data_IF_021413294886
#
_entry.id   IF_021413294886
#
_cell.length_a   1.000
_cell.length_b   1.000
_cell.length_c   1.000
_cell.angle_alpha   90.00
_cell.angle_beta   90.00
_cell.angle_gamma   90.00
#
_symmetry.space_group_name_H-M   'P 1'
#
loop_
_entity.id
_entity.type
_entity.pdbx_description
1 polymer ?
#
# COMPACT_ATOMS: atom_id res chain seq x y z
N UNK A 1 -70.97 -4.18 -40.97
CA UNK A 1 -69.19 -4.96 -40.43
C UNK A 1 -68.35 -3.37 -39.75
N UNK A 2 -68.46 -2.78 -38.90
CA UNK A 2 -67.41 -2.23 -39.03
C UNK A 2 -66.76 -1.08 -37.60
N UNK A 3 -66.88 -2.61 -36.70
CA UNK A 3 -66.78 -2.07 -35.34
C UNK A 3 -65.39 -2.40 -34.58
N UNK A 4 -64.37 -2.92 -35.61
CA UNK A 4 -62.82 -3.93 -35.10
C UNK A 4 -62.03 -2.93 -34.89
N UNK A 5 -61.92 -1.98 -36.26
CA UNK A 5 -60.74 -1.55 -36.32
C UNK A 5 -60.44 -0.41 -35.01
N UNK A 6 -61.43 -0.07 -34.62
CA UNK A 6 -61.37 1.48 -33.58
C UNK A 6 -60.71 0.82 -32.05
N UNK A 7 -61.11 0.04 -31.44
CA UNK A 7 -60.55 -0.95 -30.62
C UNK A 7 -58.98 -1.26 -30.82
N UNK A 8 -58.47 -2.12 -31.44
CA UNK A 8 -56.96 -1.93 -32.02
C UNK A 8 -56.44 -0.86 -31.80
N UNK A 9 -56.70 0.26 -32.57
CA UNK A 9 -56.00 1.43 -32.74
C UNK A 9 -55.95 2.47 -31.35
N UNK A 10 -56.68 2.29 -30.78
CA UNK A 10 -56.52 2.66 -29.10
C UNK A 10 -55.95 1.41 -27.96
N UNK A 11 -55.76 0.41 -27.86
CA UNK A 11 -54.74 -0.25 -27.64
C UNK A 11 -53.38 0.03 -28.06
N UNK A 12 -53.05 0.05 -29.30
CA UNK A 12 -51.54 0.00 -29.91
C UNK A 12 -51.18 1.25 -29.64
N UNK A 13 -52.04 2.37 -29.58
CA UNK A 13 -52.11 3.75 -29.02
C UNK A 13 -51.13 3.87 -27.24
N UNK A 14 -51.78 2.98 -26.64
CA UNK A 14 -51.70 2.47 -24.62
C UNK A 14 -50.64 1.95 -24.66
N UNK A 15 -50.59 0.96 -25.41
CA UNK A 15 -49.26 0.14 -25.45
C UNK A 15 -47.62 0.81 -26.11
N UNK A 16 -48.11 1.93 -26.88
CA UNK A 16 -47.08 2.63 -27.48
C UNK A 16 -46.92 4.06 -26.53
N UNK A 17 -47.79 4.38 -25.76
CA UNK A 17 -47.34 5.14 -24.59
C UNK A 17 -46.32 4.50 -23.44
N UNK A 18 -47.00 2.99 -23.07
CA UNK A 18 -46.57 2.39 -22.49
C UNK A 18 -44.70 1.86 -22.90
N UNK A 19 -44.82 1.88 -24.32
CA UNK A 19 -42.89 1.41 -24.85
C UNK A 19 -41.97 2.34 -24.65
N UNK A 20 -43.18 4.04 -24.86
CA UNK A 20 -42.05 5.22 -24.98
C UNK A 20 -41.93 5.48 -23.33
N UNK A 21 -42.65 5.22 -22.60
CA UNK A 21 -42.27 5.59 -20.78
C UNK A 21 -41.45 4.67 -19.91
N UNK A 22 -41.60 3.92 -20.76
CA UNK A 22 -40.35 2.65 -20.13
C UNK A 22 -38.78 2.60 -21.23
N UNK A 23 -38.77 3.10 -22.37
CA UNK A 23 -38.09 3.95 -23.08
C UNK A 23 -37.12 4.74 -21.97
N UNK A 24 -37.50 5.93 -21.94
CA UNK A 24 -37.26 6.98 -21.35
C UNK A 24 -36.85 7.07 -20.03
N UNK A 25 -38.29 5.41 -18.89
CA UNK A 25 -37.23 5.31 -17.40
C UNK A 25 -35.87 4.88 -17.83
N UNK A 26 -35.59 4.04 -18.69
CA UNK A 26 -34.35 2.79 -19.29
C UNK A 26 -33.40 3.98 -19.86
N UNK A 27 -33.62 5.12 -20.32
CA UNK A 27 -32.73 6.35 -20.57
C UNK A 27 -32.26 7.24 -19.99
N UNK A 28 -33.39 7.18 -18.89
CA UNK A 28 -33.17 8.47 -17.65
C UNK A 28 -31.78 8.15 -17.30
N UNK A 29 -31.69 7.15 -16.57
CA UNK A 29 -29.88 6.87 -15.90
C UNK A 29 -28.97 7.35 -16.53
N UNK A 30 -28.92 6.89 -17.89
CA UNK A 30 -27.60 6.84 -19.18
C UNK A 30 -27.47 8.44 -19.05
N UNK A 31 -28.84 9.73 -19.19
CA UNK A 31 -28.80 10.98 -19.81
C UNK A 31 -28.67 11.12 -18.55
N UNK A 32 -28.63 10.96 -17.53
CA UNK A 32 -28.31 11.54 -16.34
C UNK A 32 -26.71 11.78 -15.68
N UNK A 33 -26.58 10.36 -16.05
CA UNK A 33 -25.05 10.35 -15.60
C UNK A 33 -24.13 10.54 -17.26
N UNK A 34 -25.11 11.17 -17.95
CA UNK A 34 -24.27 11.59 -19.69
C UNK A 34 -23.86 13.37 -18.63
N UNK A 35 -24.60 13.91 -17.99
CA UNK A 35 -24.48 15.04 -17.23
C UNK A 35 -23.16 15.52 -17.05
N UNK A 36 -22.44 16.43 -17.33
CA UNK A 36 -21.38 17.00 -16.82
C UNK A 36 -21.60 17.48 -15.27
N UNK A 37 -20.56 16.73 -14.71
CA UNK A 37 -20.39 17.21 -13.03
C UNK A 37 -20.16 18.48 -13.12
N UNK A 38 -21.44 19.24 -12.20
CA UNK A 38 -20.60 20.89 -12.12
C UNK A 38 -20.09 21.16 -10.91
N UNK A 39 -19.00 21.42 -10.52
CA UNK A 39 -18.74 21.92 -9.14
C UNK A 39 -18.40 23.07 -9.12
N UNK A 40 -18.42 24.17 -7.89
CA UNK A 40 -17.23 25.12 -8.03
C UNK A 40 -16.09 24.99 -8.39
N UNK A 41 -14.88 25.50 -9.06
CA UNK A 41 -13.47 25.71 -9.69
C UNK A 41 -13.05 25.58 -8.19
N UNK A 42 -12.14 24.61 -7.13
CA UNK A 42 -11.65 25.12 -6.57
C UNK A 42 -9.95 24.50 -6.80
N UNK A 43 -9.05 25.85 -6.38
CA UNK A 43 -7.80 25.77 -6.43
C UNK A 43 -6.99 24.28 -6.08
N UNK A 44 -6.34 24.25 -6.94
CA UNK A 44 -5.49 22.69 -6.75
C UNK A 44 -5.11 22.33 -5.34
N UNK A 45 -4.17 23.56 -4.56
CA UNK A 45 -3.77 23.14 -3.66
C UNK A 45 -4.75 23.40 -2.12
N UNK A 46 -5.91 23.95 -2.74
CA UNK A 46 -6.94 24.13 -1.09
C UNK A 46 -7.88 22.89 -1.42
N UNK A 47 -7.89 22.13 -2.65
CA UNK A 47 -8.34 21.14 -2.58
C UNK A 47 -7.67 20.10 -1.85
N UNK A 48 -6.33 20.06 -2.29
CA UNK A 48 -5.10 18.89 -1.38
C UNK A 48 -5.15 19.44 -0.05
N UNK A 49 -5.53 20.92 0.72
CA UNK A 49 -5.28 20.96 1.81
C UNK A 49 -6.56 20.87 2.27
N UNK A 50 -7.82 20.41 1.76
CA UNK A 50 -9.24 20.08 2.10
C UNK A 50 -9.00 18.49 2.40
N UNK A 51 -8.36 17.61 1.20
CA UNK A 51 -8.54 16.63 1.54
C UNK A 51 -7.80 16.05 2.55
N UNK A 52 -6.40 16.78 2.90
CA UNK A 52 -5.52 16.17 4.06
C UNK A 52 -6.44 16.41 5.32
N UNK A 53 -6.25 17.28 5.27
CA UNK A 53 -7.87 18.07 6.82
C UNK A 53 -9.14 16.66 6.98
N UNK A 54 -9.69 16.05 6.01
CA UNK A 54 -10.20 15.40 6.39
C UNK A 54 -9.67 13.79 6.79
N UNK A 55 -8.75 13.73 6.61
CA UNK A 55 -8.39 12.63 7.68
C UNK A 55 -8.62 11.85 8.50
N UNK A 56 -9.57 12.55 9.89
CA UNK A 56 -10.19 11.91 10.75
C UNK A 56 -11.90 11.92 10.68
N UNK A 57 -12.26 12.43 9.11
CA UNK A 57 -13.83 12.62 8.85
C UNK A 57 -14.29 11.60 8.97
N UNK A 58 -15.77 11.50 9.76
CA UNK A 58 -16.33 9.95 9.71
C UNK A 58 -17.12 9.77 8.35
N UNK A 59 -17.08 8.68 7.97
CA UNK A 59 -17.68 8.22 6.94
C UNK A 59 -17.58 7.11 6.64
N UNK A 60 -19.39 6.02 5.86
CA UNK A 60 -19.22 4.74 5.56
C UNK A 60 -19.36 4.35 4.04
N UNK A 61 -19.08 3.67 3.80
CA UNK A 61 -19.09 3.25 1.95
C UNK A 61 -18.78 2.06 1.72
N UNK A 62 -19.09 1.71 0.30
CA UNK A 62 -18.55 0.41 -0.38
C UNK A 62 -17.74 0.83 -1.46
N UNK A 63 -16.74 0.43 -1.36
CA UNK A 63 -15.79 0.59 -2.28
C UNK A 63 -15.20 -1.31 -3.19
N UNK A 64 -14.51 -0.33 -4.87
CA UNK A 64 -14.09 -1.40 -4.89
C UNK A 64 -12.79 -0.64 -5.33
N UNK A 65 -11.77 -2.04 -5.47
CA UNK A 65 -10.52 -1.27 -5.63
C UNK A 65 -9.49 -2.30 -6.80
N UNK A 66 -9.41 -2.22 -7.54
CA UNK A 66 -8.78 -2.70 -8.79
C UNK A 66 -7.15 -2.78 -8.85
N UNK A 67 -6.50 -3.71 -8.78
CA UNK A 67 -5.27 -3.74 -8.54
C UNK A 67 -4.49 -4.28 -10.44
N UNK A 68 -3.50 -3.73 -10.75
CA UNK A 68 -2.52 -4.27 -11.83
C UNK A 68 -1.39 -4.54 -11.79
N UNK A 69 -1.16 -4.46 -10.38
CA UNK A 69 0.83 -4.62 -10.11
C UNK A 69 1.05 -6.10 -11.26
N UNK A 70 0.33 -7.32 -10.60
CA UNK A 70 1.25 -8.18 -11.50
C UNK A 70 1.87 -9.26 -10.42
N UNK A 71 1.99 -8.85 -8.88
CA UNK A 71 2.33 -9.75 -8.08
C UNK A 71 2.71 -10.80 -8.21
N UNK A 72 4.17 -11.38 -7.94
CA UNK A 72 4.23 -12.72 -7.90
C UNK A 72 3.55 -13.69 -7.20
N UNK A 73 2.96 -14.31 -7.01
CA UNK A 73 1.84 -15.27 -6.17
C UNK A 73 2.96 -15.92 -5.38
N UNK A 74 3.30 -15.38 -4.12
CA UNK A 74 4.93 -15.90 -3.07
C UNK A 74 3.37 -16.45 -1.62
N UNK A 75 3.76 -17.54 -1.38
CA UNK A 75 2.55 -17.85 -0.09
C UNK A 75 2.57 -17.10 0.83
N UNK A 76 3.46 -16.08 1.65
CA UNK A 76 3.38 -15.34 2.48
C UNK A 76 2.69 -13.78 2.40
N UNK A 77 2.65 -13.56 0.82
CA UNK A 77 2.06 -12.42 0.19
C UNK A 77 0.87 -12.47 -0.53
N UNK A 78 0.23 -13.80 -0.52
CA UNK A 78 -0.74 -14.22 -1.03
C UNK A 78 -1.90 -13.11 -0.93
N UNK A 79 -2.23 -12.95 0.36
CA UNK A 79 -3.26 -11.84 0.76
C UNK A 79 -3.30 -10.39 0.08
N UNK A 80 -1.49 -9.84 -0.16
CA UNK A 80 -1.28 -8.61 -0.79
C UNK A 80 -1.34 -8.71 -2.16
N UNK A 81 -0.85 -9.85 -2.77
CA UNK A 81 -1.12 -10.14 -4.19
C UNK A 81 -2.38 -10.23 -4.91
N UNK A 82 -3.64 -10.93 -3.81
CA UNK A 82 -4.76 -10.64 -4.21
C UNK A 82 -5.65 -9.05 -4.25
N UNK A 83 -5.16 -8.52 -3.22
CA UNK A 83 -5.61 -7.32 -3.03
C UNK A 83 -5.14 -6.61 -4.04
N UNK A 84 -4.09 -6.20 -4.45
CA UNK A 84 -3.33 -5.43 -5.40
C UNK A 84 -3.08 -5.87 -7.05
N UNK A 85 -3.63 -7.15 -7.65
CA UNK A 85 -3.38 -7.43 -8.85
C UNK A 85 -4.69 -8.23 -8.98
N UNK A 86 -6.12 -7.48 -8.41
CA UNK A 86 -7.25 -8.30 -8.82
C UNK A 86 -8.34 -7.42 -8.63
N UNK A 87 -9.75 -7.28 -8.42
CA UNK A 87 -10.81 -6.83 -7.89
C UNK A 87 -11.24 -7.37 -6.74
N UNK A 88 -11.47 -6.08 -5.75
CA UNK A 88 -11.47 -6.34 -4.38
C UNK A 88 -12.26 -5.34 -4.11
N UNK A 89 -13.79 -5.96 -3.54
CA UNK A 89 -15.09 -5.24 -2.59
C UNK A 89 -14.55 -5.09 -1.47
N UNK A 90 -14.97 -4.04 -0.60
CA UNK A 90 -14.61 -3.43 0.62
C UNK A 90 -15.84 -2.47 1.27
N UNK A 91 -16.67 -3.32 2.06
CA UNK A 91 -17.19 -2.34 3.11
C UNK A 91 -16.04 -1.47 4.27
N UNK A 92 -16.81 -0.14 4.20
CA UNK A 92 -16.03 0.28 5.27
C UNK A 92 -16.99 1.49 6.38
N UNK A 93 -16.54 1.40 8.14
CA UNK A 93 -17.25 1.85 8.42
C UNK A 93 -15.92 3.21 9.13
N UNK A 94 -16.16 4.51 9.39
CA UNK A 94 -15.08 4.82 9.53
C UNK A 94 -15.44 6.20 10.80
N UNK A 95 -15.42 5.83 12.14
CA UNK A 95 -15.86 6.46 12.80
C UNK A 95 -15.24 7.53 13.51
N UNK A 96 -13.11 6.97 14.19
CA UNK A 96 -12.35 7.52 14.20
C UNK A 96 -11.14 6.92 14.28
N UNK A 97 -9.90 7.51 14.01
CA UNK A 97 -8.47 6.32 13.73
C UNK A 97 -8.31 5.55 14.94
N UNK A 98 -8.99 4.85 15.77
CA UNK A 98 -9.10 3.94 16.69
C UNK A 98 -10.46 3.29 16.72
N UNK A 99 -11.36 3.72 15.60
CA UNK A 99 -13.03 3.31 15.90
C UNK A 99 -13.33 3.09 14.37
N UNK A 100 -13.17 1.98 13.88
CA UNK A 100 -13.45 1.27 12.39
C UNK A 100 -13.44 0.04 11.98
N UNK A 101 -14.04 -0.32 10.77
CA UNK A 101 -14.89 -1.47 10.36
C UNK A 101 -14.27 -1.58 8.88
N UNK A 102 -13.27 -2.49 8.51
CA UNK A 102 -13.27 -2.73 6.99
C UNK A 102 -13.57 -4.26 6.70
N UNK A 103 -14.58 -4.43 5.93
CA UNK A 103 -14.61 -6.10 5.64
C UNK A 103 -14.43 -6.41 4.17
N UNK A 104 -13.89 -7.34 3.94
CA UNK A 104 -13.88 -7.61 2.73
C UNK A 104 -14.40 -8.83 2.15
N UNK A 105 -14.86 -8.70 0.73
CA UNK A 105 -15.96 -9.63 0.50
C UNK A 105 -14.78 -10.73 -0.50
N UNK A 106 -15.33 -11.96 -0.23
CA UNK A 106 -13.96 -12.77 -1.17
C UNK A 106 -15.89 -13.95 -1.73
N UNK A 107 -15.62 -14.65 -2.67
CA UNK A 107 -16.58 -15.66 -3.22
C UNK A 107 -17.43 -16.42 -1.66
N UNK A 108 -16.23 -17.09 -1.27
CA UNK A 108 -16.66 -17.93 -0.40
C UNK A 108 -16.87 -17.28 1.28
N UNK A 109 -16.51 -16.11 1.65
CA UNK A 109 -16.70 -15.53 2.70
C UNK A 109 -16.60 -14.20 3.09
N UNK A 110 -16.43 -13.63 4.49
CA UNK A 110 -15.97 -12.19 4.47
C UNK A 110 -15.10 -12.52 5.75
N UNK A 111 -13.99 -11.17 5.49
CA UNK A 111 -12.93 -11.40 6.69
C UNK A 111 -13.02 -9.63 7.04
N UNK A 112 -13.36 -9.40 8.07
CA UNK A 112 -13.66 -8.18 8.93
C UNK A 112 -12.03 -7.75 9.59
N UNK A 113 -12.05 -6.63 9.19
CA UNK A 113 -11.11 -5.98 10.36
C UNK A 113 -11.57 -4.70 11.04
N UNK A 114 -11.26 -4.74 12.33
CA UNK A 114 -12.02 -3.84 13.03
C UNK A 114 -10.29 -3.19 13.85
N UNK A 115 -10.42 -1.77 13.67
CA UNK A 115 -10.03 -0.62 14.72
C UNK A 115 -9.93 -0.55 15.72
N UNK A 116 -8.91 -0.77 17.14
CA UNK A 116 -9.07 -0.81 17.92
C UNK A 116 -8.06 0.27 18.56
N UNK A 117 -8.36 1.25 20.28
CA UNK A 117 -7.51 1.40 20.78
C UNK A 117 -6.08 1.16 21.19
N UNK A 118 -6.17 -0.69 20.89
CA UNK A 118 -4.75 -1.60 21.10
C UNK A 118 -4.06 -2.32 20.14
N UNK A 119 -4.79 -1.99 18.75
CA UNK A 119 -4.45 -2.57 17.62
C UNK A 119 -5.75 -3.04 16.83
N UNK A 120 -5.27 -3.71 16.28
CA UNK A 120 -6.66 -4.43 15.20
C UNK A 120 -6.82 -5.80 15.88
N UNK A 121 -8.46 -5.78 15.63
CA UNK A 121 -9.21 -7.85 15.45
C UNK A 121 -9.42 -7.51 14.11
N UNK A 122 -9.25 -8.76 13.78
CA UNK A 122 -9.23 -9.93 12.63
C UNK A 122 -10.51 -10.91 13.17
N UNK A 123 -11.30 -10.52 12.38
CA UNK A 123 -12.73 -11.83 12.16
C UNK A 123 -12.50 -12.82 10.87
N UNK A 124 -12.42 -14.11 10.65
CA UNK A 124 -12.09 -14.34 9.27
C UNK A 124 -14.12 -15.36 9.50
N UNK A 125 -14.83 -15.47 8.86
CA UNK A 125 -16.09 -16.03 8.89
C UNK A 125 -15.74 -17.44 8.41
N UNK A 126 -14.73 -17.71 7.49
CA UNK A 126 -14.55 -19.52 6.71
C UNK A 126 -13.91 -19.75 7.86
N UNK A 127 -13.31 -19.76 8.70
CA UNK A 127 -12.74 -20.61 9.39
C UNK A 127 -12.96 -20.34 11.12
N UNK A 128 -13.62 -19.49 11.12
CA UNK A 128 -14.30 -19.07 12.45
C UNK A 128 -13.31 -18.28 13.38
N UNK A 129 -12.13 -17.77 12.74
CA UNK A 129 -11.30 -17.71 14.08
C UNK A 129 -11.32 -15.70 14.39
N UNK A 130 -11.08 -15.69 15.83
CA UNK A 130 -10.84 -14.38 15.88
C UNK A 130 -9.26 -13.79 15.85
N UNK A 131 -8.59 -13.48 15.90
CA UNK A 131 -7.12 -12.79 15.67
C UNK A 131 -6.84 -11.23 16.38
N UNK A 132 -6.68 -10.89 17.58
CA UNK A 132 -5.90 -9.95 17.66
C UNK A 132 -4.70 -9.37 17.75
N UNK A 133 -4.84 -8.39 16.99
CA UNK A 133 -3.31 -8.24 16.16
C UNK A 133 -3.26 -6.72 17.32
N UNK A 134 -1.67 -6.98 18.17
CA UNK A 134 -1.75 -6.01 19.49
C UNK A 134 -0.17 -4.91 18.41
N UNK A 135 -0.55 -3.82 18.41
CA UNK A 135 0.09 -2.74 17.72
C UNK A 135 -0.69 -2.46 16.14
N UNK A 136 0.22 -1.48 15.83
CA UNK A 136 0.10 -0.83 14.34
C UNK A 136 1.21 -0.28 14.12
N UNK A 137 2.45 -1.44 13.67
CA UNK A 137 3.55 -1.01 13.49
C UNK A 137 3.50 -0.01 12.02
N UNK A 138 4.20 1.44 12.09
CA UNK A 138 4.24 2.10 11.19
C UNK A 138 4.37 1.34 10.12
N UNK A 139 5.71 0.05 9.95
CA UNK A 139 6.14 -0.57 8.95
C UNK A 139 5.55 -2.21 8.89
N UNK A 140 4.61 -2.28 8.22
CA UNK A 140 3.82 -3.49 7.92
C UNK A 140 3.72 -3.81 6.20
N UNK A 141 2.80 -4.56 6.50
CA UNK A 141 2.30 -5.07 4.62
C UNK A 141 0.95 -4.75 4.51
N UNK A 142 0.85 -4.11 3.31
CA UNK A 142 -0.75 -3.17 3.68
C UNK A 142 -1.85 -4.26 3.74
N UNK A 143 -2.89 -3.63 4.30
CA UNK A 143 -3.87 -4.42 4.60
C UNK A 143 -5.07 -3.55 3.97
N UNK A 144 -6.24 -4.41 3.93
CA UNK A 144 -7.36 -3.84 2.86
C UNK A 144 -7.91 -2.46 3.22
N UNK A 145 -8.01 -2.12 4.32
CA UNK A 145 -7.75 -1.08 4.84
C UNK A 145 -7.34 0.48 4.36
N UNK A 146 -6.15 0.00 4.53
CA UNK A 146 -4.86 1.09 3.21
C UNK A 146 -5.62 1.02 2.29
N UNK A 147 -5.95 0.15 1.77
CA UNK A 147 -6.29 0.64 0.33
C UNK A 147 -7.80 1.47 -0.04
N UNK A 148 -8.67 2.13 0.76
CA UNK A 148 -9.87 2.73 0.78
C UNK A 148 -9.66 3.92 0.49
N UNK A 149 -10.23 4.25 -0.12
CA UNK A 149 -10.64 5.74 -1.40
C UNK A 149 -9.18 6.62 0.10
N UNK A 150 -10.41 7.27 1.04
CA UNK A 150 -9.58 7.74 1.49
C UNK A 150 -8.03 7.70 2.43
N UNK A 151 -7.48 6.44 2.75
CA UNK A 151 -6.34 5.93 3.47
C UNK A 151 -5.63 6.10 2.28
N UNK A 152 -5.78 5.31 1.00
CA UNK A 152 -4.65 5.41 -0.33
C UNK A 152 -4.76 6.83 -0.52
N UNK A 153 -5.46 7.71 -0.40
CA UNK A 153 -5.44 9.17 -0.93
C UNK A 153 -4.53 9.55 -0.05
N UNK A 154 -4.70 9.33 1.53
CA UNK A 154 -3.91 10.25 2.64
C UNK A 154 -2.46 9.68 2.37
N UNK A 155 -2.12 8.56 2.46
CA UNK A 155 -0.92 8.05 2.06
C UNK A 155 -0.17 9.08 0.91
N UNK A 156 -0.94 8.87 -0.50
CA UNK A 156 -0.23 9.21 -1.63
C UNK A 156 -0.30 11.09 -1.35
N UNK A 157 -1.03 11.86 -0.91
CA UNK A 157 -0.79 13.03 -0.71
C UNK A 157 0.34 13.63 0.13
N UNK A 158 0.31 12.48 1.39
CA UNK A 158 1.39 12.61 2.45
C UNK A 158 3.27 12.32 1.73
N UNK A 159 2.99 11.57 0.93
CA UNK A 159 4.51 11.13 0.22
C UNK A 159 4.65 11.88 -0.89
N UNK A 160 3.94 12.72 -1.75
CA UNK A 160 3.79 13.55 -2.68
C UNK A 160 4.72 14.99 -2.22
N UNK A 161 5.92 15.82 -3.47
CA UNK A 161 6.79 16.06 -2.59
C UNK A 161 6.30 17.65 -2.71
N UNK A 162 6.68 18.60 -1.79
CA UNK A 162 6.56 19.76 -2.12
C UNK A 162 6.57 20.46 -3.16
N UNK A 163 7.01 20.35 -4.34
CA UNK A 163 7.72 20.68 -5.61
C UNK A 163 6.46 19.66 -6.62
N UNK A 164 5.96 19.33 -6.03
CA UNK A 164 5.19 18.26 -7.50
C UNK A 164 4.07 18.88 -7.54
N UNK A 165 3.82 18.82 -9.39
CA UNK A 165 2.71 19.64 -9.59
C UNK A 165 1.25 19.06 -9.92
N UNK A 166 0.48 20.36 -8.99
CA UNK A 166 -0.94 19.98 -9.07
C UNK A 166 -1.42 20.71 -9.96
N UNK A 167 -2.69 19.95 -10.39
CA UNK A 167 -3.48 20.05 -11.84
C UNK A 167 -4.83 20.12 -11.23
N UNK A 168 -5.60 20.57 -11.85
CA UNK A 168 -7.53 20.47 -11.45
C UNK A 168 -7.62 19.45 -12.81
N UNK A 169 -8.52 18.54 -12.10
CA UNK A 169 -9.47 17.82 -12.75
C UNK A 169 -10.77 18.18 -12.85
N UNK A 170 -11.45 17.44 -13.90
CA UNK A 170 -12.66 17.72 -14.47
C UNK A 170 -12.71 17.12 -13.25
N UNK A 171 -14.40 17.34 -13.29
CA UNK A 171 -15.62 17.19 -11.74
C UNK A 171 -16.05 15.79 -12.36
N UNK A 172 -15.91 14.39 -11.34
CA UNK A 172 -16.68 13.53 -11.94
C UNK A 172 -18.09 13.14 -10.57
N UNK A 173 -18.89 12.36 -11.25
CA UNK A 173 -19.79 11.87 -10.28
C UNK A 173 -19.09 10.39 -9.79
N UNK A 174 -19.00 10.43 -7.92
CA UNK A 174 -18.71 9.54 -7.49
C UNK A 174 -19.54 9.22 -6.11
N UNK A 175 -20.39 7.59 -6.53
CA UNK A 175 -21.30 7.34 -5.63
C UNK A 175 -22.40 8.67 -6.16
N UNK A 176 -22.76 9.40 -6.56
CA UNK A 176 -23.56 10.43 -6.64
C UNK A 176 -24.00 11.73 -6.37
N UNK A 177 -21.93 11.86 -6.32
CA UNK A 177 -21.18 13.15 -5.57
C UNK A 177 -20.78 13.78 -6.78
N UNK A 178 -21.06 14.88 -7.17
CA UNK A 178 -20.20 15.30 -8.33
C UNK A 178 -18.79 15.94 -7.48
N UNK A 179 -17.63 15.18 -7.63
CA UNK A 179 -17.03 15.19 -6.68
C UNK A 179 -15.34 16.07 -7.85
N UNK A 180 -14.97 17.32 -7.18
CA UNK A 180 -14.01 18.11 -7.54
C UNK A 180 -12.61 16.92 -7.80
N UNK A 181 -11.54 17.35 -9.06
CA UNK A 181 -10.63 16.35 -9.24
C UNK A 181 -9.39 16.98 -8.88
N UNK A 182 -8.03 16.58 -8.21
CA UNK A 182 -6.63 16.99 -8.33
C UNK A 182 -5.90 16.25 -8.91
N UNK A 183 -4.62 16.22 -9.89
CA UNK A 183 -3.84 15.68 -10.24
C UNK A 183 -2.88 15.97 -9.60
N UNK A 184 -1.79 14.73 -9.13
CA UNK A 184 -0.39 15.10 -8.76
C UNK A 184 0.50 14.48 -9.67
N UNK A 185 1.51 15.22 -10.24
CA UNK A 185 2.28 14.81 -11.25
C UNK A 185 3.94 14.86 -10.87
N UNK A 186 4.24 13.87 -10.17
CA UNK A 186 5.57 13.96 -9.75
C UNK A 186 6.69 14.67 -10.67
N UNK A 187 7.61 15.64 -9.80
CA UNK A 187 8.67 15.90 -10.73
C UNK A 187 9.80 15.12 -10.98
N UNK A 188 10.28 14.20 -10.04
CA UNK A 188 11.42 13.32 -10.20
C UNK A 188 11.08 12.33 -11.22
N UNK A 189 11.79 12.45 -12.20
CA UNK A 189 11.96 11.45 -12.97
C UNK A 189 12.09 9.90 -12.63
N UNK A 190 12.84 10.26 -11.69
CA UNK A 190 13.30 8.31 -11.13
C UNK A 190 11.77 7.74 -10.29
N UNK A 191 10.44 8.41 -10.48
CA UNK A 191 9.70 7.70 -9.52
C UNK A 191 8.50 6.89 -11.18
N UNK A 192 8.64 5.49 -10.87
CA UNK A 192 7.39 4.69 -12.01
C UNK A 192 5.87 5.26 -11.70
N UNK A 193 5.60 6.16 -11.12
CA UNK A 193 4.72 7.06 -10.91
C UNK A 193 4.34 8.31 -11.82
N UNK A 194 3.40 7.81 -12.65
CA UNK A 194 3.86 9.22 -13.74
C UNK A 194 2.01 10.21 -13.33
N UNK A 195 1.09 9.70 -12.81
CA UNK A 195 0.52 10.40 -11.95
C UNK A 195 -0.15 10.08 -11.17
N UNK A 196 -1.23 10.93 -9.35
CA UNK A 196 -1.90 10.41 -9.54
C UNK A 196 -3.31 11.13 -9.65
N UNK A 197 -4.85 10.89 -9.76
CA UNK A 197 -5.45 11.62 -10.25
C UNK A 197 -6.59 11.04 -8.69
N UNK A 198 -7.36 12.59 -8.13
CA UNK A 198 -8.29 11.95 -6.83
C UNK A 198 -8.85 12.84 -6.67
N UNK A 199 -10.54 12.41 -6.66
CA UNK A 199 -11.95 12.92 -6.94
C UNK A 199 -12.15 13.24 -5.14
N UNK A 200 -13.11 14.45 -4.59
CA UNK A 200 -13.11 14.07 -3.18
C UNK A 200 -14.55 14.57 -3.58
N UNK A 201 -15.08 14.39 -1.96
CA UNK A 201 -16.39 15.16 -1.48
C UNK A 201 -16.51 16.54 -1.58
N UNK A 202 -16.87 17.28 -2.12
CA UNK A 202 -17.16 18.63 -1.92
C UNK A 202 -17.13 19.59 -0.67
N UNK A 203 -18.13 18.97 0.17
CA UNK A 203 -18.59 19.47 1.17
C UNK A 203 -17.61 19.12 2.71
N UNK A 204 -16.61 17.94 2.67
CA UNK A 204 -16.15 17.18 3.47
C UNK A 204 -14.18 17.15 2.95
N UNK A 205 -14.34 16.93 2.12
CA UNK A 205 -12.92 16.71 1.67
C UNK A 205 -12.31 15.42 1.53
N UNK A 206 -13.35 14.37 1.95
CA UNK A 206 -12.71 13.03 2.10
C UNK A 206 -12.80 12.49 0.72
N UNK A 207 -11.50 11.80 0.12
CA UNK A 207 -11.40 11.44 -1.00
C UNK A 207 -12.62 10.40 -1.44
N UNK A 208 -12.81 10.54 -2.81
CA UNK A 208 -13.95 9.43 -2.87
C UNK A 208 -13.48 7.91 -4.23
N UNK A 209 -12.83 8.91 -4.86
CA UNK A 209 -11.68 7.92 -6.11
C UNK A 209 -10.67 8.43 -6.48
N UNK A 210 -9.93 7.53 -6.29
CA UNK A 210 -7.88 7.34 -6.62
C UNK A 210 -7.48 6.23 -7.53
N UNK A 211 -6.89 7.36 -8.62
CA UNK A 211 -6.67 6.49 -9.70
C UNK A 211 -4.81 6.67 -9.86
N UNK A 212 -4.00 5.90 -9.72
CA UNK A 212 -2.64 5.47 -9.88
C UNK A 212 -2.39 5.30 -11.13
N UNK A 213 -0.95 6.35 -11.74
CA UNK A 213 -0.70 5.52 -13.10
C UNK A 213 0.54 5.55 -12.97
N UNK A 214 0.98 4.19 -13.56
CA UNK A 214 2.49 4.52 -13.94
C UNK A 214 3.19 4.71 -14.82
N UNK A 215 4.34 5.19 -15.44
CA UNK A 215 4.99 5.47 -16.11
C UNK A 215 5.04 5.07 -18.00
N UNK A 216 4.69 3.54 -17.13
CA UNK A 216 4.70 2.53 -18.46
C UNK A 216 3.14 1.76 -18.98
N UNK A 217 2.30 2.24 -18.44
CA UNK A 217 0.68 2.23 -18.45
C UNK A 217 -0.38 3.59 -18.97
N UNK A 218 -0.69 3.14 -19.81
CA UNK A 218 -1.82 4.11 -20.49
C UNK A 218 -3.14 4.26 -19.45
N UNK A 219 -3.40 2.91 -18.43
CA UNK A 219 -4.44 2.65 -17.73
C UNK A 219 -3.82 3.16 -16.03
N UNK A 220 -4.55 3.28 -15.03
CA UNK A 220 -4.21 2.85 -14.14
C UNK A 220 -3.97 1.74 -13.55
N UNK A 221 -2.86 1.93 -12.98
CA UNK A 221 -2.35 0.63 -12.25
C UNK A 221 -3.25 0.12 -10.86
N UNK A 222 -3.47 1.32 -9.99
CA UNK A 222 -4.48 0.61 -8.82
C UNK A 222 -5.65 1.98 -9.22
N UNK A 223 -6.94 1.64 -8.99
CA UNK A 223 -8.56 2.21 -8.55
C UNK A 223 -8.71 1.90 -7.26
N UNK A 224 -8.78 3.02 -6.36
CA UNK A 224 -9.93 2.71 -5.51
C UNK A 224 -10.91 3.69 -5.65
N UNK A 225 -11.84 3.25 -5.15
CA UNK A 225 -13.55 3.84 -5.43
C UNK A 225 -14.54 3.48 -4.86
N UNK A 226 -15.37 4.72 -4.38
CA UNK A 226 -16.87 4.44 -3.57
C UNK A 226 -17.37 4.08 -5.04
N UNK A 227 -19.04 3.26 -4.28
CA UNK A 227 -19.79 3.20 -5.35
C UNK A 227 -20.83 3.27 -4.62
N UNK A 228 -20.83 3.90 -3.25
CA UNK A 228 -21.73 3.81 -2.51
C UNK A 228 -21.20 4.71 -1.12
N UNK A 229 -21.55 5.77 -1.04
CA UNK A 229 -20.88 6.80 -0.08
C UNK A 229 -21.67 7.64 0.98
N UNK A 230 -21.67 7.62 2.24
CA UNK A 230 -22.30 8.89 3.07
C UNK A 230 -20.99 9.26 3.92
N UNK A 231 -21.40 10.48 4.25
CA UNK A 231 -20.04 11.40 4.63
C UNK A 231 -20.66 11.33 6.69
N UNK A 232 -21.85 10.85 6.84
CA UNK A 232 -22.60 10.65 8.24
C UNK A 232 -21.76 9.84 8.96
N UNK A 233 -21.36 9.78 10.17
CA UNK A 233 -20.74 9.20 11.53
C UNK A 233 -21.72 8.06 11.24
N UNK A 234 -20.95 6.50 11.09
CA UNK A 234 -21.90 5.56 11.36
C UNK A 234 -22.57 5.27 12.54
N UNK A 235 -23.34 4.64 12.88
CA UNK A 235 -23.64 3.80 14.14
C UNK A 235 -22.45 3.39 15.06
N UNK A 236 -22.41 3.42 16.60
CA UNK A 236 -21.62 3.09 17.02
C UNK A 236 -21.45 0.87 16.80
N UNK A 237 -22.23 0.67 16.50
CA UNK A 237 -22.47 -0.48 16.45
C UNK A 237 -21.88 -1.21 15.11
N UNK A 238 -21.53 -0.52 14.51
CA UNK A 238 -21.15 -0.69 12.84
C UNK A 238 -19.90 -0.97 12.74
N UNK A 239 -18.88 -0.14 13.78
CA UNK A 239 -17.49 -0.21 14.24
C UNK A 239 -17.05 -1.04 15.10
N UNK A 240 -18.01 -1.91 16.34
CA UNK A 240 -17.49 -2.46 17.23
C UNK A 240 -17.43 -3.78 16.91
N UNK A 241 -16.56 -4.39 17.52
CA UNK A 241 -16.89 -5.85 17.50
C UNK A 241 -17.31 -6.77 18.43
N UNK A 242 -18.44 -7.24 18.15
CA UNK A 242 -18.84 -8.07 18.90
C UNK A 242 -18.16 -9.73 18.96
N UNK A 243 -17.76 -9.92 19.77
CA UNK A 243 -17.38 -11.45 19.90
C UNK A 243 -18.16 -12.34 20.04
N UNK A 244 -18.46 -13.34 19.19
CA UNK A 244 -19.69 -15.03 19.44
C UNK A 244 -19.14 -15.47 20.44
N UNK A 245 -20.16 -15.94 21.16
CA UNK A 245 -19.83 -16.87 22.24
C UNK A 245 -19.26 -17.97 22.04
N UNK A 246 -18.42 -18.53 22.92
CA UNK A 246 -17.06 -19.59 22.81
C UNK A 246 -16.47 -19.73 21.64
N UNK A 247 -16.06 -18.63 21.05
CA UNK A 247 -14.85 -18.64 19.60
C UNK A 247 -13.92 -18.31 20.66
N UNK A 248 -12.60 -18.56 20.30
CA UNK A 248 -10.96 -17.85 21.06
C UNK A 248 -10.95 -17.45 20.39
N UNK A 249 -9.90 -16.30 21.07
CA UNK A 249 -9.78 -15.12 20.78
C UNK A 249 -7.34 -15.33 20.73
N UNK A 250 -6.91 -15.71 19.06
CA UNK A 250 -5.72 -16.06 19.06
C UNK A 250 -5.43 -14.42 19.21
N UNK A 251 -4.38 -14.13 20.46
CA UNK A 251 -3.35 -13.18 20.52
C UNK A 251 -2.09 -13.21 19.09
N UNK A 252 -1.92 -12.09 18.61
CA UNK A 252 -0.73 -11.95 18.16
C UNK A 252 -0.46 -10.34 17.98
N UNK A 253 1.46 -10.60 18.23
CA UNK A 253 1.83 -9.45 17.82
C UNK A 253 1.79 -8.51 16.61
N UNK A 254 1.66 -7.76 16.00
CA UNK A 254 1.93 -7.59 14.47
C UNK A 254 3.17 -7.87 14.72
N UNK A 255 3.84 -8.46 13.31
CA UNK A 255 4.87 -9.04 13.11
C UNK A 255 5.07 -7.58 12.92
N UNK A 256 6.10 -7.08 13.64
CA UNK A 256 6.42 -5.59 13.63
C UNK A 256 8.19 -6.44 12.85
N UNK A 257 8.21 -5.42 11.47
CA UNK A 257 9.47 -5.83 10.92
C UNK A 257 10.45 -6.23 11.81
N UNK A 258 10.65 -4.66 12.41
CA UNK A 258 11.56 -4.62 13.28
C UNK A 258 11.73 -5.61 14.30
N UNK A 259 11.00 -6.69 15.19
CA UNK A 259 10.96 -8.04 15.43
C UNK A 259 11.56 -8.86 14.52
N UNK A 260 11.43 -8.83 13.63
CA UNK A 260 12.32 -9.84 12.42
C UNK A 260 13.61 -9.46 12.22
N UNK A 261 14.20 -8.13 12.63
CA UNK A 261 15.24 -7.41 12.01
C UNK A 261 15.71 -7.37 13.11
N UNK A 262 15.34 -7.42 14.76
CA UNK A 262 16.03 -6.41 15.98
C UNK A 262 16.86 -8.46 16.42
N UNK A 263 16.15 -9.32 15.76
CA UNK A 263 16.89 -10.75 16.78
C UNK A 263 17.83 -11.02 16.05
N UNK A 264 18.28 -10.30 14.80
CA UNK A 264 20.09 -10.85 14.50
C UNK A 264 20.84 -10.09 13.49
N UNK A 265 21.69 -9.38 14.40
CA UNK A 265 22.89 -8.21 13.78
C UNK A 265 22.49 -7.50 13.14
N UNK A 266 22.90 -6.32 13.80
CA UNK A 266 22.84 -4.57 13.37
C UNK A 266 23.80 -4.33 12.38
N UNK A 267 23.04 -4.34 10.90
CA UNK A 267 23.79 -3.99 9.86
C UNK A 267 23.99 -2.33 9.61
N UNK A 268 25.01 -1.90 9.94
CA UNK A 268 24.59 -0.23 9.72
C UNK A 268 24.79 0.52 8.29
N UNK A 269 23.66 0.76 8.16
CA UNK A 269 23.04 1.01 6.17
C UNK A 269 23.89 2.49 5.75
N UNK A 270 24.57 2.59 4.46
CA UNK A 270 25.22 3.73 4.66
C UNK A 270 24.65 5.02 4.53
N UNK A 271 25.11 6.69 4.76
CA UNK A 271 24.49 7.59 5.38
C UNK A 271 23.94 8.01 3.85
N UNK A 272 24.10 7.55 2.38
CA UNK A 272 24.03 7.93 1.35
C UNK A 272 23.94 6.66 0.44
N UNK A 273 23.42 6.56 -0.32
CA UNK A 273 22.77 5.42 -1.41
C UNK A 273 22.15 6.24 -3.20
N UNK A 274 22.77 5.87 -3.80
CA UNK A 274 22.95 6.21 -5.24
C UNK A 274 22.51 8.06 -5.60
N UNK A 275 23.33 8.62 -4.51
CA UNK A 275 23.29 10.16 -4.19
C UNK A 275 22.12 10.62 -3.59
N UNK A 276 21.78 9.66 -2.98
CA UNK A 276 20.16 10.25 -2.22
C UNK A 276 20.55 9.94 -0.50
N UNK A 277 20.64 11.06 0.18
CA UNK A 277 21.05 10.87 1.79
C UNK A 277 20.04 9.91 2.61
N UNK A 278 20.59 9.50 3.53
CA UNK A 278 19.18 8.51 4.51
C UNK A 278 18.72 9.33 5.16
N UNK A 279 17.40 8.83 5.40
CA UNK A 279 16.00 9.45 6.53
C UNK A 279 15.90 8.47 6.95
N UNK A 280 15.40 8.94 8.43
CA UNK A 280 15.41 7.54 9.32
C UNK A 280 13.72 7.21 8.59
N UNK A 281 13.28 6.24 8.30
CA UNK A 281 12.01 5.90 7.50
C UNK A 281 10.80 6.56 8.95
N UNK A 282 11.49 6.24 10.55
CA UNK A 282 10.32 6.64 11.21
C UNK A 282 11.33 6.34 12.16
N UNK A 283 10.75 7.45 13.31
CA UNK A 283 11.34 8.01 14.55
C UNK A 283 11.80 6.71 15.63
N UNK A 284 12.42 6.09 15.74
CA UNK A 284 13.31 5.31 16.77
C UNK A 284 13.02 3.96 16.75
N UNK A 285 13.18 3.50 14.91
CA UNK A 285 13.93 2.40 14.30
C UNK A 285 14.94 2.04 14.18
N UNK A 286 15.05 0.63 13.88
CA UNK A 286 16.96 0.11 13.65
C UNK A 286 17.40 0.74 12.80
N UNK A 287 19.38 0.66 12.55
CA UNK A 287 19.97 0.84 11.98
C UNK A 287 19.66 0.08 10.43
N UNK A 288 19.04 -0.90 10.76
CA UNK A 288 19.24 -2.42 9.62
C UNK A 288 17.90 -1.74 8.69
N UNK A 289 17.40 -0.45 8.84
CA UNK A 289 16.10 0.37 7.71
C UNK A 289 16.22 1.72 7.57
N UNK A 290 16.57 1.65 6.31
CA UNK A 290 16.78 3.20 6.19
C UNK A 290 15.91 3.28 4.97
N UNK A 291 15.10 4.68 4.37
CA UNK A 291 14.55 5.59 3.12
C UNK A 291 15.75 6.31 2.81
N UNK A 292 15.61 6.62 1.37
CA UNK A 292 16.77 7.53 0.71
C UNK A 292 15.65 7.80 -0.14
N UNK A 293 15.87 9.00 -0.47
CA UNK A 293 15.16 10.03 -1.32
C UNK A 293 14.27 10.86 -1.22
N UNK A 294 13.27 11.24 -1.60
CA UNK A 294 12.30 12.00 -1.38
C UNK A 294 10.83 11.91 -2.22
N UNK A 295 9.72 12.37 -1.98
CA UNK A 295 8.35 12.10 -2.62
C UNK A 295 8.17 10.46 -2.97
N UNK A 296 8.04 10.64 -4.21
CA UNK A 296 7.03 9.16 -4.80
C UNK A 296 8.68 8.55 -5.39
N UNK A 297 10.17 9.21 -5.53
CA UNK A 297 11.09 8.50 -5.50
C UNK A 297 11.81 8.05 -4.31
N UNK A 298 11.39 7.95 -3.57
CA UNK A 298 11.76 7.13 -1.85
C UNK A 298 11.81 5.88 -2.00
N UNK A 299 13.20 5.21 -1.85
CA UNK A 299 13.66 3.95 -1.80
C UNK A 299 13.59 3.22 -0.64
N UNK A 300 13.64 2.23 0.33
CA UNK A 300 13.71 1.69 1.34
C UNK A 300 15.06 0.83 1.43
N UNK A 301 15.43 0.19 1.97
CA UNK A 301 17.07 -0.69 2.18
C UNK A 301 16.55 -1.20 3.72
N UNK A 302 16.01 -2.93 3.38
CA UNK A 302 16.27 -3.54 4.71
C UNK A 302 17.74 -4.52 4.90
N UNK A 303 18.13 -4.35 5.53
CA UNK A 303 18.80 -5.59 5.90
C UNK A 303 18.61 -6.89 6.30
N UNK A 304 18.55 -8.12 5.92
CA UNK A 304 17.62 -9.21 6.20
C UNK A 304 18.64 -10.09 6.58
N UNK A 305 18.32 -10.76 8.14
CA UNK A 305 19.21 -12.03 8.50
C UNK A 305 19.12 -13.06 7.56
N UNK A 306 20.35 -13.80 7.87
CA UNK A 306 20.53 -14.81 6.73
C UNK A 306 19.34 -16.26 6.58
N UNK A 307 18.23 -16.44 7.10
CA UNK A 307 17.21 -17.06 7.28
C UNK A 307 16.50 -16.67 6.76
N UNK A 308 16.12 -15.23 6.42
CA UNK A 308 15.06 -14.93 5.99
C UNK A 308 15.10 -14.36 4.70
N UNK A 309 16.63 -13.88 4.48
CA UNK A 309 17.32 -13.44 3.54
C UNK A 309 17.09 -14.58 1.84
N UNK A 310 17.45 -15.76 2.81
CA UNK A 310 17.77 -17.08 1.57
C UNK A 310 16.30 -17.32 1.84
N UNK A 311 15.88 -17.61 2.25
CA UNK A 311 14.21 -17.31 1.71
C UNK A 311 13.42 -17.44 0.77
N UNK A 312 14.13 -15.80 1.28
CA UNK A 312 13.41 -14.42 0.30
C UNK A 312 14.40 -15.02 -0.99
N UNK A 313 15.40 -14.91 -1.13
CA UNK A 313 16.03 -15.03 -2.50
C UNK A 313 15.65 -16.42 -2.99
N UNK A 314 15.27 -17.71 -2.59
CA UNK A 314 14.66 -18.66 -3.21
C UNK A 314 13.00 -18.09 -3.57
N UNK A 315 12.13 -17.80 -2.94
CA UNK A 315 11.23 -17.27 -3.21
C UNK A 315 11.25 -16.58 -4.36
N UNK A 316 12.17 -15.54 -4.37
CA UNK A 316 12.13 -14.72 -5.33
C UNK A 316 12.36 -14.92 -7.09
N UNK A 317 13.63 -16.39 -6.35
CA UNK A 317 13.97 -17.05 -7.83
C UNK A 317 12.82 -18.20 -8.57
N UNK A 318 11.87 -18.54 -7.56
CA UNK A 318 11.08 -19.51 -7.73
C UNK A 318 9.68 -18.72 -8.52
N UNK A 319 9.53 -17.34 -8.03
CA UNK A 319 8.62 -16.49 -9.04
C UNK A 319 9.35 -15.59 -10.12
N UNK A 320 10.12 -15.94 -10.65
CA UNK A 320 11.00 -15.74 -12.16
C UNK A 320 11.38 -14.88 -11.96
N UNK A 321 12.03 -13.88 -10.89
CA UNK A 321 12.63 -12.91 -10.67
C UNK A 321 13.98 -12.79 -11.41
N UNK A 322 14.38 -11.61 -12.54
CA UNK A 322 15.57 -11.71 -12.87
C UNK A 322 16.71 -11.67 -12.30
N UNK A 323 18.07 -12.11 -12.93
CA UNK A 323 19.04 -12.18 -11.73
C UNK A 323 19.43 -11.16 -12.04
N UNK A 324 19.98 -10.09 -11.59
CA UNK A 324 21.17 -8.94 -11.65
C UNK A 324 22.72 -9.71 -11.02
N UNK A 325 23.65 -9.15 -11.76
CA UNK A 325 25.29 -9.59 -11.62
C UNK A 325 25.97 -8.28 -11.05
N UNK A 326 26.04 -7.95 -10.15
CA UNK A 326 26.99 -6.45 -9.11
C UNK A 326 29.09 -7.50 -9.32
N UNK A 327 29.98 -6.16 -9.23
CA UNK A 327 31.08 -6.40 -9.46
C UNK A 327 31.11 -6.70 -7.91
N UNK A 328 30.57 -7.11 -6.71
CA UNK A 328 30.77 -7.35 -5.68
C UNK A 328 29.55 -8.54 -4.51
N UNK A 329 28.61 -9.08 -5.73
CA UNK A 329 27.22 -9.74 -5.13
C UNK A 329 26.46 -10.18 -6.86
N UNK A 330 25.87 -10.69 -6.21
CA UNK A 330 24.32 -11.48 -6.87
C UNK A 330 23.15 -10.89 -6.87
N UNK A 331 22.60 -10.70 -7.21
CA UNK A 331 20.83 -10.34 -6.92
C UNK A 331 19.78 -10.92 -7.67
N UNK A 332 18.47 -10.85 -7.34
CA UNK A 332 17.07 -10.56 -7.88
C UNK A 332 16.25 -9.71 -7.99
N UNK A 333 15.87 -9.12 -9.32
CA UNK A 333 14.66 -8.23 -9.52
C UNK A 333 13.25 -8.99 -9.74
N UNK A 334 12.35 -8.26 -9.18
CA UNK A 334 11.50 -8.17 -9.47
C UNK A 334 10.58 -7.02 -10.19
N UNK A 335 10.00 -6.50 -10.93
CA UNK A 335 9.33 -5.28 -11.64
C UNK A 335 7.77 -5.68 -11.80
N UNK A 336 7.57 -4.60 -11.32
CA UNK A 336 5.61 -4.45 -11.47
C UNK A 336 5.98 -3.01 -12.33
N UNK A 337 4.49 -2.49 -12.32
CA UNK A 337 3.93 -1.22 -12.95
C UNK A 337 4.45 0.12 -12.31
N UNK A 338 4.49 -0.36 -11.04
CA UNK A 338 4.60 0.57 -9.87
C UNK A 338 5.98 0.32 -9.20
N UNK A 339 5.97 -0.62 -8.77
CA UNK A 339 6.90 -1.19 -7.83
C UNK A 339 8.14 -1.94 -8.30
N UNK A 340 9.36 -1.47 -7.57
CA UNK A 340 10.19 -2.53 -8.26
C UNK A 340 11.07 -3.11 -6.86
N UNK A 341 11.96 -4.07 -6.56
CA UNK A 341 12.33 -5.06 -5.43
C UNK A 341 13.34 -5.66 -5.80
N UNK A 342 14.45 -5.62 -5.33
CA UNK A 342 15.34 -5.82 -5.37
C UNK A 342 16.25 -6.91 -4.22
N UNK A 343 16.21 -7.86 -4.20
CA UNK A 343 17.26 -8.51 -3.25
C UNK A 343 18.64 -8.92 -3.74
N UNK A 344 19.35 -8.69 -2.91
CA UNK A 344 20.75 -8.49 -3.47
C UNK A 344 21.53 -9.36 -2.02
N UNK A 345 22.91 -10.02 -2.59
CA UNK A 345 23.44 -10.69 -1.74
C UNK A 345 24.97 -10.45 -2.11
N UNK A 346 25.60 -9.70 -0.83
CA UNK A 346 27.27 -9.51 -0.64
C UNK A 346 27.74 -10.80 -1.02
N UNK A 347 29.09 -10.96 -1.78
CA UNK A 347 29.65 -12.14 -2.08
C UNK A 347 30.46 -12.14 -0.75
N UNK A 348 30.83 -10.98 0.26
CA UNK A 348 32.23 -11.22 0.93
C UNK A 348 31.60 -11.79 2.34
N UNK A 349 30.28 -11.04 3.03
CA UNK A 349 29.89 -11.33 4.12
C UNK A 349 28.35 -11.88 3.57
N UNK A 350 28.28 -12.76 2.94
CA UNK A 350 26.77 -13.54 2.84
C UNK A 350 25.51 -12.61 3.32
N UNK A 351 25.55 -11.57 2.99
CA UNK A 351 24.71 -10.37 3.89
C UNK A 351 23.79 -10.00 2.84
N UNK A 352 22.25 -10.30 3.01
CA UNK A 352 20.92 -10.20 2.26
C UNK A 352 20.50 -8.99 2.67
N UNK A 353 20.22 -7.92 1.21
CA UNK A 353 19.73 -6.77 1.85
C UNK A 353 18.32 -6.85 0.56
N UNK A 354 17.42 -6.43 1.06
CA UNK A 354 16.03 -5.97 0.18
C UNK A 354 16.22 -4.38 -0.21
N UNK A 355 15.49 -4.32 -1.19
CA UNK A 355 15.54 -2.51 -1.54
C UNK A 355 14.12 -2.60 -2.53
N UNK A 356 13.45 -1.67 -1.60
CA UNK A 356 11.77 -1.76 -2.00
C UNK A 356 11.86 -0.27 -2.67
N UNK A 357 11.33 0.10 -3.74
CA UNK A 357 10.42 1.41 -4.43
C UNK A 357 10.07 1.54 -5.27
N UNK A 358 9.03 2.63 -5.41
CA UNK A 358 8.54 3.00 -6.60
C UNK A 358 9.03 4.16 -7.46
N UNK A 359 10.34 3.41 -7.74
CA UNK A 359 11.24 3.92 -8.77
C UNK A 359 11.40 2.93 -10.16
N UNK A 360 12.25 3.37 -11.07
CA UNK A 360 12.60 2.52 -12.00
C UNK A 360 14.08 1.70 -11.71
N UNK A 361 14.19 0.45 -12.08
CA UNK A 361 14.82 -0.62 -11.90
C UNK A 361 16.52 0.26 -11.60
N UNK A 362 17.06 0.83 -12.41
CA UNK A 362 18.70 1.71 -12.77
C UNK A 362 18.59 2.58 -11.59
N UNK A 363 17.65 3.15 -10.32
CA UNK A 363 17.92 3.65 -9.50
C UNK A 363 18.27 2.83 -8.23
N UNK A 364 17.31 1.66 -7.93
CA UNK A 364 17.78 0.31 -7.44
C UNK A 364 18.89 -0.16 -7.98
N UNK A 365 19.12 -0.44 -9.28
CA UNK A 365 20.71 -1.18 -8.78
C UNK A 365 21.43 -0.24 -8.90
N UNK A 366 21.75 1.20 -9.21
CA UNK A 366 23.00 2.40 -8.56
C UNK A 366 23.03 1.89 -7.34
N UNK A 367 21.82 2.04 -6.25
CA UNK A 367 22.14 1.88 -4.84
C UNK A 367 22.86 0.51 -4.45
N UNK A 368 22.09 -0.28 -4.98
CA UNK A 368 22.77 -1.93 -4.61
C UNK A 368 24.16 -1.59 -4.78
N UNK A 369 24.92 -1.29 -6.17
CA UNK A 369 26.17 -1.19 -6.30
C UNK A 369 27.15 -0.52 -4.63
N UNK A 370 25.91 0.93 -4.75
CA UNK A 370 27.09 1.82 -3.80
C UNK A 370 26.90 1.27 -2.57
N UNK A 371 25.91 0.24 -2.02
CA UNK A 371 25.70 -0.68 -0.84
C UNK A 371 26.86 -1.73 -0.87
N UNK A 372 26.60 -2.72 -1.88
CA UNK A 372 27.73 -3.74 -1.67
C UNK A 372 29.04 -3.02 -1.57
N UNK A 373 29.48 -2.16 -2.59
CA UNK A 373 31.05 -1.13 -1.80
C UNK A 373 31.03 -0.77 -0.93
N UNK A 374 30.27 -0.45 0.08
CA UNK A 374 30.61 -0.11 1.34
C UNK A 374 30.61 -1.40 2.33
N UNK A 375 29.48 -2.40 1.74
CA UNK A 375 29.70 -3.69 2.78
C UNK A 375 31.14 -4.08 2.29
N UNK A 376 31.74 -3.90 1.46
CA UNK A 376 33.09 -4.45 0.98
C UNK A 376 34.28 -3.77 1.96
N UNK A 377 33.95 -2.33 1.76
CA UNK A 377 34.92 -1.58 2.18
C UNK A 377 34.75 -1.37 4.15
N UNK A 378 33.06 -1.70 4.50
CA UNK A 378 33.03 -2.63 6.02
C UNK A 378 34.15 -3.52 6.10
N UNK A 379 33.90 -4.42 5.46
CA UNK A 379 34.59 -5.77 5.38
C UNK A 379 36.24 -5.50 5.83
N UNK A 380 36.63 -4.60 4.58
CA UNK A 380 38.10 -4.73 4.52
C UNK A 380 38.44 -3.98 5.93
N UNK A 381 37.87 -3.29 6.84
CA UNK A 381 37.84 -2.25 8.14
C UNK A 381 38.23 -3.33 9.09
N UNK A 382 36.73 -4.25 8.84
CA UNK A 382 36.91 -5.02 9.70
C UNK A 382 38.20 -5.96 10.05
N UNK A 383 38.74 -6.79 8.65
CA UNK A 383 39.60 -7.45 8.72
C UNK A 383 40.90 -6.48 9.15
N UNK A 384 41.20 -5.66 8.85
CA UNK A 384 42.26 -4.70 9.10
C UNK A 384 42.27 -4.44 10.97
N UNK A 385 41.01 -4.04 11.40
CA UNK A 385 41.15 -4.18 13.10
C UNK A 385 41.40 -5.38 13.80
N UNK A 386 40.98 -6.50 12.88
CA UNK A 386 41.31 -7.93 13.07
C UNK A 386 42.78 -8.22 13.71
N UNK A 387 43.53 -7.84 12.80
CA UNK A 387 44.66 -8.61 12.45
C UNK A 387 45.22 -9.64 12.73
N UNK A 388 44.36 -10.18 12.20
CA UNK A 388 44.51 -11.94 12.40
C UNK A 388 44.25 -12.43 14.40
N UNK A 389 43.21 -11.45 14.92
CA UNK A 389 42.64 -11.99 16.15
C UNK A 389 41.53 -12.53 15.55
N UNK A 390 40.51 -13.35 15.67
CA UNK A 390 39.23 -13.98 16.12
C UNK A 390 38.36 -12.56 16.49
N UNK A 391 37.02 -12.71 16.17
CA UNK A 391 35.90 -11.74 16.66
C UNK A 391 35.91 -11.78 17.63
N UNK A 392 35.62 -12.29 18.67
CA UNK A 392 35.86 -12.86 20.24
C UNK A 392 36.74 -12.41 21.00
N UNK A 393 38.08 -12.25 20.50
CA UNK A 393 39.42 -11.93 21.00
C UNK A 393 39.78 -10.35 21.52
N UNK A 394 38.59 -9.52 21.05
CA UNK A 394 38.01 -7.83 20.51
C UNK A 394 37.20 -7.56 21.72
N UNK A 395 37.07 -6.67 22.36
CA UNK A 395 36.03 -6.51 22.84
C UNK A 395 35.05 -5.96 22.34
N UNK A 396 33.82 -6.09 22.30
CA UNK A 396 32.99 -5.74 21.66
C UNK A 396 32.63 -4.21 21.49
N UNK A 397 32.72 -3.61 22.58
CA UNK A 397 32.66 -1.90 22.09
C UNK A 397 33.67 -1.69 21.46
N UNK A 398 34.78 -1.87 21.56
CA UNK A 398 35.80 -1.78 20.07
C UNK A 398 36.20 -2.14 18.84
N UNK A 399 35.40 -3.16 18.32
CA UNK A 399 34.39 -3.54 17.35
C UNK A 399 33.19 -2.64 16.99
N UNK A 400 33.44 -2.28 15.33
CA UNK A 400 33.05 -1.34 14.56
C UNK A 400 31.01 -2.44 14.70
N UNK A 401 30.00 -1.77 14.82
CA UNK A 401 28.82 -2.11 14.15
C UNK A 401 29.44 -3.65 13.48
N UNK A 402 29.49 -3.62 12.08
CA UNK A 402 29.41 -4.83 11.25
C UNK A 402 30.39 -5.86 11.32
N UNK A 403 31.44 -5.24 12.37
CA UNK A 403 32.01 -6.06 13.01
C UNK A 403 32.03 -7.31 14.16
N UNK A 404 30.99 -6.95 14.93
CA UNK A 404 30.58 -7.43 15.72
C UNK A 404 30.03 -9.42 15.60
N UNK A 405 30.27 -10.20 16.18
CA UNK A 405 29.61 -11.46 16.14
C UNK A 405 28.39 -11.28 16.40
N UNK A 406 27.36 -12.39 15.45
CA UNK A 406 25.95 -12.25 15.75
C UNK A 406 26.15 -13.05 16.66
N UNK A 407 25.03 -12.60 17.66
CA UNK A 407 24.72 -13.71 19.17
C UNK A 407 24.22 -14.75 19.05
N UNK A 408 24.85 -16.24 19.07
CA UNK A 408 24.05 -17.15 18.71
C UNK A 408 22.79 -17.08 19.78
N UNK A 409 22.34 -17.87 18.92
CA UNK A 409 20.60 -18.35 18.84
C UNK A 409 20.65 -18.91 20.33
N UNK A 410 20.07 -18.06 21.24
CA UNK A 410 19.78 -18.64 23.32
C UNK A 410 20.65 -18.62 23.86
N UNK A 411 21.51 -17.03 23.87
CA UNK A 411 22.39 -16.58 24.61
C UNK A 411 21.97 -15.33 25.42
N UNK A 412 20.46 -15.12 25.18
CA UNK A 412 19.85 -14.30 26.53
C UNK A 412 19.23 -14.69 27.48
N UNK A 413 20.11 -14.22 28.60
CA UNK A 413 20.10 -14.83 29.64
C UNK A 413 18.63 -13.91 30.16
N UNK A 414 17.71 -14.69 30.53
CA UNK A 414 16.32 -14.07 31.52
C UNK A 414 16.97 -12.87 32.79
N UNK A 415 16.36 -11.55 32.16
CA UNK A 415 16.52 -11.02 34.16
C UNK A 415 15.41 -11.77 34.85
#
# INVERSE_FOLDING_TARGET
MGRVSVVRRDTYRRWAVVGVAIAVLCALPSVVSALPAHTAAIAPAALRTRMLASADHPYQGYAEIDGRLNLPQLPQLGTISSLLSGSTKIRTWFAAPDEWRTDVLTDTGEQDTYGTQVGTLSWDFETGQVTQILGDPVVRLPRADDLTPPNLAQRLLHTAAGNDKLVSLPARDVAGISAPGLEIRPVSPDTTIARVDIWADPATGVPLDVEVYGRASSAPVITSRFLDFSSARPADSAAQFDLPDGVPIATARSSDINSLLDTHARFPLPAELAGQAAKPVLDGYSADVSGYGSGFATFAVLFLGDRIGDSALSAATQAGAAPVTFPNGTGRLIRTPLLSVLLVRSDRFDRIFLLVALTGPDLLTKAATDLLTDVDTQFDRCRALLQGRSPGQVPPDQLPAACRPVPAPGSGGNP
#
